data_IF_823597064123
#
_entry.id   IF_823597064123
#
_cell.length_a   1.000
_cell.length_b   1.000
_cell.length_c   1.000
_cell.angle_alpha   90.00
_cell.angle_beta   90.00
_cell.angle_gamma   90.00
#
_symmetry.space_group_name_H-M   'P 1'
#
loop_
_entity.id
_entity.type
_entity.pdbx_description
1 polymer ?
#
# COMPACT_ATOMS: atom_id res chain seq x y z
N UNK A 1 -15.20 -10.28 16.43
CA UNK A 1 -13.62 -9.88 15.91
C UNK A 1 -12.37 -9.66 16.76
N UNK A 2 -11.28 -10.15 17.06
CA UNK A 2 -10.32 -9.90 17.82
C UNK A 2 -9.94 -8.45 17.43
N UNK A 3 -10.06 -7.89 18.59
CA UNK A 3 -9.63 -6.30 18.68
C UNK A 3 -8.19 -6.38 18.77
N UNK A 4 -7.39 -6.23 17.41
CA UNK A 4 -5.73 -6.13 17.49
C UNK A 4 -5.53 -5.02 17.81
N UNK A 5 -4.64 -4.65 18.91
CA UNK A 5 -4.56 -3.06 19.17
C UNK A 5 -3.65 -2.62 17.65
N UNK A 6 -4.00 -1.68 17.48
CA UNK A 6 -3.65 -0.80 16.32
C UNK A 6 -2.17 -0.47 16.64
N UNK A 7 -0.80 -1.12 15.95
CA UNK A 7 0.52 -0.94 15.59
C UNK A 7 0.76 0.32 15.40
N UNK A 8 1.33 1.05 16.29
CA UNK A 8 1.30 2.54 15.80
C UNK A 8 2.99 2.53 14.71
N UNK A 9 3.01 3.29 14.12
CA UNK A 9 4.10 3.84 13.03
C UNK A 9 5.14 3.49 13.68
N UNK A 10 5.86 2.48 13.21
CA UNK A 10 7.65 2.41 14.14
C UNK A 10 8.56 3.13 13.38
N UNK A 11 8.72 4.57 13.35
CA UNK A 11 9.43 5.04 12.18
C UNK A 11 11.05 4.52 11.80
N UNK A 12 11.85 3.23 13.09
CA UNK A 12 13.02 3.18 12.41
C UNK A 12 12.59 1.52 12.15
N UNK A 13 11.34 1.18 11.73
CA UNK A 13 11.03 -0.18 11.49
C UNK A 13 11.65 -0.53 10.01
N UNK A 14 12.62 -1.40 9.56
CA UNK A 14 13.22 -1.88 8.32
C UNK A 14 12.19 -2.55 6.73
N UNK A 15 11.14 -2.81 7.64
CA UNK A 15 10.10 -3.33 7.05
C UNK A 15 8.85 -2.32 6.26
N UNK A 16 8.68 -0.96 6.80
CA UNK A 16 8.25 0.29 6.56
C UNK A 16 8.25 0.15 5.31
N UNK A 17 7.18 0.31 4.04
CA UNK A 17 7.44 0.97 3.10
C UNK A 17 6.97 2.63 3.07
N UNK A 18 8.03 3.43 2.27
CA UNK A 18 8.02 4.87 2.60
C UNK A 18 7.81 5.09 0.58
N UNK A 19 6.71 6.30 0.06
CA UNK A 19 6.34 6.23 -1.03
C UNK A 19 6.74 7.85 -0.94
N UNK A 20 7.82 8.82 -1.54
CA UNK A 20 7.16 10.23 -1.76
C UNK A 20 6.29 10.66 -2.94
N UNK A 21 5.42 10.71 -3.14
CA UNK A 21 3.96 11.08 -3.88
C UNK A 21 4.42 12.01 -5.00
N UNK A 22 4.77 11.52 -6.37
CA UNK A 22 4.98 12.22 -7.78
C UNK A 22 3.48 12.83 -7.84
N UNK A 23 4.08 14.25 -8.77
CA UNK A 23 2.70 14.67 -9.13
C UNK A 23 1.50 13.78 -9.87
N UNK A 24 2.30 12.70 -10.65
CA UNK A 24 0.81 11.99 -10.94
C UNK A 24 0.28 10.94 -10.15
N UNK A 25 0.98 10.88 -8.60
CA UNK A 25 -0.03 10.09 -7.95
C UNK A 25 -0.91 11.13 -6.74
N UNK A 26 -1.07 12.48 -7.06
CA UNK A 26 -1.79 13.14 -6.51
C UNK A 26 -3.25 13.75 -7.40
N UNK A 27 -2.78 13.81 -8.35
CA UNK A 27 -3.80 14.82 -9.56
C UNK A 27 -4.50 13.41 -10.06
N UNK A 28 -5.58 13.66 -10.76
CA UNK A 28 -6.66 12.81 -11.87
C UNK A 28 -6.39 11.06 -11.54
N UNK A 29 -5.02 10.77 -11.27
CA UNK A 29 -4.64 9.28 -11.05
C UNK A 29 -5.44 8.48 -10.05
N UNK A 30 -5.52 7.61 -10.79
CA UNK A 30 -6.24 6.31 -10.25
C UNK A 30 -5.61 5.04 -9.53
N UNK A 31 -3.82 5.85 -9.58
CA UNK A 31 -3.14 4.90 -9.18
C UNK A 31 -2.23 5.26 -8.63
N UNK A 32 -1.42 4.63 -7.60
CA UNK A 32 0.03 5.50 -7.26
C UNK A 32 0.76 4.10 -7.80
N UNK A 33 2.05 4.53 -8.29
CA UNK A 33 3.29 3.76 -8.78
C UNK A 33 4.02 3.04 -7.06
N UNK A 34 4.27 2.14 -7.48
CA UNK A 34 4.69 1.43 -6.14
C UNK A 34 6.11 0.15 -6.57
N UNK A 35 7.19 0.79 -6.31
CA UNK A 35 8.41 0.29 -6.75
C UNK A 35 8.81 -1.28 -6.64
N UNK A 36 8.72 -2.54 -7.31
CA UNK A 36 8.73 -3.79 -7.36
C UNK A 36 9.69 -3.95 -6.01
N UNK A 37 11.38 -3.50 -6.11
CA UNK A 37 12.31 -3.97 -4.88
C UNK A 37 11.12 -3.39 -3.60
N UNK A 38 11.02 -2.64 -3.90
CA UNK A 38 10.16 -1.98 -1.90
C UNK A 38 8.63 -3.41 -1.82
N UNK A 39 8.24 -3.66 -2.70
CA UNK A 39 7.12 -4.42 -2.28
C UNK A 39 7.25 -6.08 -2.47
N UNK A 40 8.82 -6.64 -3.24
CA UNK A 40 9.05 -7.61 -2.75
C UNK A 40 10.00 -7.99 -1.57
N UNK A 41 10.50 -6.65 -1.03
CA UNK A 41 11.05 -6.48 0.01
C UNK A 41 10.30 -6.59 1.51
N UNK A 42 8.91 -6.21 1.50
CA UNK A 42 8.60 -5.47 2.80
C UNK A 42 6.67 -6.04 2.74
N UNK A 43 6.11 -5.72 1.36
CA UNK A 43 4.91 -6.11 1.45
C UNK A 43 4.66 -7.98 0.78
N UNK A 44 5.35 -8.60 -0.42
CA UNK A 44 5.19 -9.93 -0.73
C UNK A 44 5.70 -10.36 0.61
N UNK A 45 6.63 -10.35 1.11
CA UNK A 45 6.93 -11.29 2.76
C UNK A 45 6.29 -11.69 3.22
N UNK A 46 5.30 -11.12 2.96
CA UNK A 46 4.31 -10.99 4.45
C UNK A 46 2.72 -11.20 3.92
N UNK A 47 2.94 -11.71 2.46
CA UNK A 47 1.54 -12.23 2.13
C UNK A 47 1.93 -13.31 1.88
N UNK A 48 0.52 -13.89 1.52
CA UNK A 48 0.08 -15.57 1.50
C UNK A 48 1.04 -16.14 -0.07
N UNK A 49 2.06 -17.28 0.26
CA UNK A 49 2.50 -17.20 -1.14
C UNK A 49 1.98 -17.54 -2.34
N UNK A 50 0.83 -17.78 -2.26
CA UNK A 50 -0.23 -18.36 -3.23
C UNK A 50 -0.51 -17.08 -3.99
N UNK A 51 -1.10 -16.13 -3.59
CA UNK A 51 -1.39 -14.81 -3.89
C UNK A 51 -0.22 -14.58 -4.31
N UNK A 52 1.24 -14.05 -3.83
CA UNK A 52 2.49 -13.79 -4.20
C UNK A 52 2.65 -14.36 -5.58
N UNK A 53 2.56 -16.04 -5.99
CA UNK A 53 3.05 -16.55 -7.08
C UNK A 53 1.48 -16.52 -7.94
N UNK A 54 0.53 -15.83 -8.07
CA UNK A 54 -0.66 -15.95 -8.77
C UNK A 54 -0.22 -14.76 -9.33
N UNK A 55 0.15 -13.66 -7.97
CA UNK A 55 0.07 -12.05 -8.54
C UNK A 55 1.40 -12.15 -9.60
N UNK A 56 2.38 -12.63 -9.67
CA UNK A 56 3.57 -12.61 -10.37
C UNK A 56 3.73 -13.42 -11.39
N UNK A 57 3.15 -14.82 -11.75
CA UNK A 57 3.05 -15.75 -13.07
C UNK A 57 1.36 -15.74 -13.37
N UNK A 58 0.47 -15.55 -12.99
CA UNK A 58 -0.60 -15.21 -13.71
C UNK A 58 -0.96 -13.91 -14.19
N UNK A 59 -0.60 -14.02 -15.57
CA UNK A 59 -1.27 -12.43 -16.00
C UNK A 59 -2.35 -12.45 -16.19
N UNK A 60 -2.66 -10.81 -16.11
CA UNK A 60 -4.08 -10.32 -16.13
C UNK A 60 -5.06 -10.76 -14.76
N UNK A 61 -4.37 -11.84 -13.68
CA UNK A 61 -4.84 -11.61 -12.63
C UNK A 61 -4.85 -10.32 -11.97
N UNK A 62 -5.27 -9.16 -11.71
CA UNK A 62 -5.59 -8.43 -10.30
C UNK A 62 -5.45 -9.21 -9.07
N UNK A 63 -4.77 -8.90 -8.10
CA UNK A 63 -5.39 -9.26 -6.55
C UNK A 63 -5.48 -7.79 -5.87
N UNK A 64 -6.65 -8.17 -4.74
CA UNK A 64 -7.01 -6.75 -4.33
C UNK A 64 -5.90 -6.62 -2.96
N UNK A 65 -5.63 -5.64 -2.71
CA UNK A 65 -5.12 -5.31 -0.86
C UNK A 65 -5.75 -4.67 -0.39
N UNK A 66 -5.84 -4.79 0.88
CA UNK A 66 -6.45 -4.16 1.55
C UNK A 66 -5.35 -3.08 2.07
N UNK A 67 -5.97 -2.02 2.05
CA UNK A 67 -5.39 -0.32 2.36
C UNK A 67 -5.95 -0.21 4.44
N UNK A 68 -5.77 -0.04 5.53
CA UNK A 68 -6.14 0.56 6.55
C UNK A 68 -5.62 1.70 6.55
N UNK A 69 -6.37 2.80 7.22
CA UNK A 69 -6.21 4.79 7.08
C UNK A 69 -6.44 4.46 8.44
N UNK A 70 -4.61 5.05 9.39
CA UNK A 70 -4.29 5.13 10.89
C UNK A 70 -5.44 6.05 11.07
N UNK A 71 -5.38 7.16 10.30
CA UNK A 71 -5.53 8.81 10.49
C UNK A 71 -7.21 8.71 10.55
N UNK A 72 -8.42 7.53 9.28
CA UNK A 72 -9.17 8.31 9.23
C UNK A 72 -10.51 6.94 9.54
N UNK A 73 -9.22 5.36 9.83
CA UNK A 73 -10.26 4.24 10.32
C UNK A 73 -11.20 3.63 9.38
N UNK A 74 -10.26 4.01 7.92
CA UNK A 74 -11.58 3.83 7.22
C UNK A 74 -10.45 2.55 6.68
N UNK A 75 -11.09 1.30 6.11
CA UNK A 75 -10.40 0.43 5.19
C UNK A 75 -10.67 0.79 3.65
N UNK A 76 -9.86 0.86 2.49
CA UNK A 76 -9.96 1.13 1.21
C UNK A 76 -9.03 -0.46 0.63
N UNK A 77 -10.25 -1.01 -0.32
CA UNK A 77 -9.54 -2.09 -0.86
C UNK A 77 -8.78 -1.45 -1.96
N UNK A 78 -7.89 -1.82 -3.26
CA UNK A 78 -6.99 -1.46 -3.91
C UNK A 78 -6.55 -3.02 -4.33
N UNK A 79 -6.72 -2.58 -6.03
CA UNK A 79 -6.30 -3.88 -6.97
C UNK A 79 -4.69 -3.49 -7.13
N UNK A 80 -3.95 -4.30 -6.97
CA UNK A 80 -1.91 -4.31 -7.50
C UNK A 80 -2.37 -5.17 -8.75
N UNK A 81 -1.67 -4.32 -9.47
CA UNK A 81 -1.04 -5.27 -10.94
C UNK A 81 0.45 -4.69 -11.33
N UNK A 82 0.98 -5.60 -11.77
CA UNK A 82 2.55 -5.53 -12.46
C UNK A 82 2.25 -4.61 -13.56
N UNK A 83 3.45 -3.58 -13.79
CA UNK A 83 2.98 -2.30 -15.04
C UNK A 83 4.73 -2.39 -15.36
N UNK A 84 4.99 -2.66 -16.26
CA UNK A 84 6.76 -2.61 -16.60
C UNK A 84 7.48 -3.70 -15.38
N UNK A 85 8.45 -2.70 -15.12
CA UNK A 85 9.23 -3.17 -14.35
C UNK A 85 8.81 -2.84 -12.79
N UNK A 86 7.62 -2.38 -12.39
CA UNK A 86 6.94 -1.88 -11.51
C UNK A 86 5.72 -2.23 -10.99
N UNK A 87 4.87 -1.89 -9.81
CA UNK A 87 3.53 -2.14 -10.00
C UNK A 87 2.36 -0.95 -9.58
N UNK A 88 1.54 -0.97 -9.62
CA UNK A 88 0.73 0.24 -9.05
C UNK A 88 -0.43 -0.26 -8.40
N UNK A 89 -1.02 0.48 -7.60
CA UNK A 89 -1.94 -0.14 -6.77
C UNK A 89 -3.32 1.19 -7.53
N UNK A 90 -4.72 0.15 -8.26
CA UNK A 90 -5.69 0.80 -8.94
C UNK A 90 -6.83 1.46 -7.53
N UNK A 91 -7.57 2.30 -7.55
CA UNK A 91 -8.12 2.57 -6.73
C UNK A 91 -7.94 3.47 -5.95
N UNK A 92 -6.43 4.13 -5.99
CA UNK A 92 -5.97 5.02 -5.12
C UNK A 92 -6.67 6.74 -5.04
N UNK A 93 -7.84 6.64 -6.00
CA UNK A 93 -8.02 7.96 -6.30
C UNK A 93 -9.37 8.11 -5.33
N UNK A 94 -9.70 7.27 -4.49
CA UNK A 94 -10.69 6.80 -3.09
C UNK A 94 -10.12 7.72 -1.99
N UNK A 95 -8.66 7.28 -2.10
CA UNK A 95 -8.30 7.97 -0.57
C UNK A 95 -7.64 9.32 -0.91
N UNK A 96 -7.26 9.96 -1.69
CA UNK A 96 -6.97 11.15 -2.07
C UNK A 96 -8.74 12.30 -2.55
N UNK A 97 -9.58 11.48 -2.68
CA UNK A 97 -10.86 12.33 -2.27
C UNK A 97 -10.72 12.56 -0.95
N UNK A 98 -10.37 11.61 0.05
CA UNK A 98 -10.87 11.75 1.32
C UNK A 98 -9.52 12.72 1.93
N UNK A 99 -8.37 12.52 1.22
CA UNK A 99 -6.80 13.30 1.85
C UNK A 99 -6.35 14.28 0.80
N UNK A 100 -6.36 15.63 1.45
CA UNK A 100 -5.51 16.81 0.66
C UNK A 100 -4.27 16.86 0.73
N UNK A 101 -3.85 15.42 -0.06
CA UNK A 101 -2.62 14.91 -0.31
C UNK A 101 -2.12 15.94 -1.58
N UNK A 102 -0.64 16.09 -1.36
CA UNK A 102 0.77 16.83 -2.35
C UNK A 102 1.38 16.24 -2.98
N UNK A 103 1.92 16.56 -3.87
CA UNK A 103 3.06 16.29 -4.40
C UNK A 103 4.47 16.23 -3.61
N UNK A 104 5.19 15.48 -3.25
CA UNK A 104 5.84 15.50 -2.13
C UNK A 104 5.92 15.34 -1.10
N UNK A 105 4.71 14.82 -0.51
CA UNK A 105 4.29 14.48 1.05
C UNK A 105 4.56 13.02 0.80
N UNK A 106 4.75 12.61 2.10
CA UNK A 106 5.23 11.29 2.54
C UNK A 106 4.55 10.37 2.78
N UNK A 107 4.37 9.19 2.26
CA UNK A 107 3.11 8.20 2.93
C UNK A 107 3.83 7.24 3.38
N UNK A 108 3.36 6.74 4.27
CA UNK A 108 4.10 5.07 4.95
C UNK A 108 3.23 4.25 5.04
N UNK A 109 3.78 2.91 4.89
CA UNK A 109 2.61 2.17 4.71
C UNK A 109 3.26 0.72 5.40
N UNK A 110 3.16 0.28 6.56
CA UNK A 110 3.41 -1.05 6.90
C UNK A 110 1.93 -2.13 7.49
N UNK A 111 2.93 -3.49 7.97
CA UNK A 111 1.93 -4.43 8.50
C UNK A 111 1.74 -4.30 10.13
N UNK A 112 0.53 -4.36 10.43
CA UNK A 112 0.24 -4.29 11.37
C UNK A 112 1.20 -5.70 12.65
N UNK A 113 1.08 -5.74 13.82
CA UNK A 113 1.97 -7.12 14.22
C UNK A 113 1.83 -8.22 14.09
N UNK A 114 0.75 -8.59 13.52
CA UNK A 114 0.14 -9.85 12.79
C UNK A 114 0.20 -10.35 11.06
N UNK A 115 0.76 -9.36 10.44
CA UNK A 115 0.83 -9.15 9.57
C UNK A 115 -0.29 -9.27 8.91
N UNK A 116 -1.75 -9.04 9.63
CA UNK A 116 -3.05 -9.50 8.97
C UNK A 116 -3.51 -8.01 8.26
N UNK A 117 -3.04 -6.91 8.64
CA UNK A 117 -3.63 -5.61 8.07
C UNK A 117 -2.34 -4.69 7.48
N UNK A 118 -2.61 -4.30 6.03
CA UNK A 118 -1.40 -3.02 5.60
C UNK A 118 -2.25 -2.02 6.18
N UNK A 119 -1.47 -0.95 7.10
CA UNK A 119 -1.87 0.37 7.68
C UNK A 119 -1.26 1.38 6.42
N UNK A 120 -1.58 1.97 6.99
CA UNK A 120 -0.57 3.55 6.00
C UNK A 120 -1.07 4.83 6.90
N UNK A 121 -0.18 5.71 6.57
CA UNK A 121 -0.54 7.38 7.23
C UNK A 121 0.41 8.41 6.43
N UNK A 122 -0.02 9.12 6.40
CA UNK A 122 1.36 10.53 5.62
C UNK A 122 1.94 10.89 7.04
N UNK A 123 3.27 10.80 6.80
CA UNK A 123 4.62 10.79 7.45
C UNK A 123 5.41 12.39 7.46
N UNK A 124 5.47 13.20 6.80
CA UNK A 124 6.01 14.00 6.35
C UNK A 124 5.46 14.64 5.02
#
# INVERSE_FOLDING_TARGET
>A
MADFPDQPYAVYNPYNMVITLSPFDVNSSNTIMMPKPLLEANLFRFMDLSDVVELLQVQDQPRMIELFDIDTKITTFLTIREEGNNFKFYGWKTILQRKNYKAGDEIAFWWDLHHTRLNFKQVA
#
